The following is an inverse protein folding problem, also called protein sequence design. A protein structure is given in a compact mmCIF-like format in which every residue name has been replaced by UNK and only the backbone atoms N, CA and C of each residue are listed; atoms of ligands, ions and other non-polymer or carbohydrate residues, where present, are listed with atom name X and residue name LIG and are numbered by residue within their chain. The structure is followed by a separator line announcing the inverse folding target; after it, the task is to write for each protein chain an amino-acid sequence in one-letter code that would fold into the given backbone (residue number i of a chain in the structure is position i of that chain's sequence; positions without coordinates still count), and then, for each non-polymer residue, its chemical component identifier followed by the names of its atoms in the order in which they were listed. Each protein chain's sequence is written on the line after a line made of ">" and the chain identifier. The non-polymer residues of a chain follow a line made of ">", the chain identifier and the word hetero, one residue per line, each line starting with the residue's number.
data_IF_439329557845
#
_entry.id   IF_439329557845
#
_cell.length_a   1.000
_cell.length_b   1.000
_cell.length_c   1.000
_cell.angle_alpha   90.00
_cell.angle_beta   90.00
_cell.angle_gamma   90.00
#
_symmetry.space_group_name_H-M   'P 1'
#
loop_
_entity.id
_entity.type
_entity.pdbx_description
1 polymer ?
#
# COMPACT_ATOMS: atom_id res chain seq x y z
N UNK A 1 28.23 14.25 17.93
CA UNK A 1 27.19 13.94 17.01
C UNK A 1 27.22 14.25 15.43
N UNK A 2 27.73 13.53 14.24
CA UNK A 2 28.10 14.07 13.12
C UNK A 2 26.62 14.05 12.20
N UNK A 3 25.93 14.64 12.06
CA UNK A 3 24.66 15.18 11.41
C UNK A 3 25.21 14.82 9.60
N UNK A 4 23.93 13.98 9.24
CA UNK A 4 24.41 13.60 7.73
C UNK A 4 22.67 14.48 7.00
N UNK A 5 23.21 14.34 5.90
CA UNK A 5 21.66 15.04 4.68
C UNK A 5 20.76 14.11 4.70
N UNK A 6 19.95 14.97 5.12
CA UNK A 6 18.31 14.17 4.59
C UNK A 6 18.40 13.72 3.35
N UNK A 7 18.05 12.27 3.31
CA UNK A 7 17.54 11.29 2.16
C UNK A 7 16.61 12.12 1.11
N UNK A 8 15.86 12.98 1.22
CA UNK A 8 14.59 13.67 0.86
C UNK A 8 14.59 14.78 0.68
N UNK A 9 15.32 15.70 1.77
CA UNK A 9 15.30 17.33 1.54
C UNK A 9 17.07 17.61 1.84
N UNK A 10 17.51 17.23 1.82
CA UNK A 10 19.11 16.94 2.41
C UNK A 10 19.78 17.95 3.20
N UNK A 11 18.31 18.40 4.07
CA UNK A 11 18.99 19.19 5.65
C UNK A 11 19.55 18.44 6.56
N UNK A 12 20.65 18.83 7.52
CA UNK A 12 21.35 18.20 8.71
C UNK A 12 20.31 17.51 9.28
N UNK A 13 20.66 16.51 9.68
CA UNK A 13 20.04 15.39 10.65
C UNK A 13 20.36 14.78 11.26
N UNK A 14 20.02 13.59 11.98
CA UNK A 14 20.70 13.08 13.14
C UNK A 14 20.61 11.63 12.42
N UNK A 15 19.92 11.41 11.66
CA UNK A 15 19.53 9.86 11.09
C UNK A 15 19.59 10.43 9.33
N UNK A 16 19.04 8.91 9.11
CA UNK A 16 18.84 8.86 7.82
C UNK A 16 17.90 10.03 6.72
N UNK A 17 17.05 10.86 7.80
CA UNK A 17 15.76 11.76 7.29
C UNK A 17 15.82 12.49 8.31
N UNK A 18 15.37 13.61 8.57
CA UNK A 18 14.44 14.87 9.26
C UNK A 18 13.49 14.15 10.33
N UNK A 19 13.02 14.85 11.03
CA UNK A 19 11.55 14.37 11.86
C UNK A 19 10.33 14.89 10.81
N UNK A 20 10.31 15.76 10.17
CA UNK A 20 9.49 16.16 9.05
C UNK A 20 9.27 14.41 8.34
N UNK A 21 9.99 14.37 7.70
CA UNK A 21 10.39 13.24 6.40
C UNK A 21 10.62 11.57 7.46
N UNK A 22 10.14 11.84 8.89
CA UNK A 22 9.94 10.56 9.23
C UNK A 22 8.78 10.80 10.01
N UNK A 23 8.10 11.91 10.20
CA UNK A 23 6.77 11.90 10.60
C UNK A 23 5.75 10.76 9.96
N UNK A 24 5.61 9.75 10.40
CA UNK A 24 4.53 8.53 9.94
C UNK A 24 3.16 9.29 9.86
N UNK A 25 3.01 10.10 8.35
CA UNK A 25 1.91 10.39 8.44
C UNK A 25 1.06 9.21 7.39
N UNK A 26 1.22 8.02 7.74
CA UNK A 26 0.28 6.83 7.45
C UNK A 26 -1.27 7.21 7.80
N UNK A 27 -2.15 7.08 7.24
CA UNK A 27 -3.11 7.36 7.70
C UNK A 27 -3.72 6.05 8.24
N UNK A 28 -4.58 5.77 9.43
CA UNK A 28 -5.08 4.57 10.34
C UNK A 28 -5.44 3.77 9.76
N UNK A 29 -5.94 2.32 10.02
CA UNK A 29 -6.39 1.32 9.45
C UNK A 29 -7.84 1.61 9.35
N UNK A 30 -8.28 2.61 10.40
CA UNK A 30 -9.85 2.84 10.64
C UNK A 30 -9.50 4.09 9.31
N UNK A 31 -9.08 5.32 9.12
CA UNK A 31 -8.82 6.00 8.15
C UNK A 31 -8.88 5.70 6.62
N UNK A 32 -8.09 4.40 6.47
CA UNK A 32 -8.27 3.89 4.97
C UNK A 32 -9.06 3.13 5.01
N UNK A 33 -10.55 3.10 5.74
CA UNK A 33 -11.88 2.54 5.80
C UNK A 33 -11.87 1.15 6.15
N UNK A 34 -10.98 0.36 6.75
CA UNK A 34 -11.04 -0.65 7.50
C UNK A 34 -11.71 -0.92 9.54
N UNK A 35 -12.86 -0.14 9.01
CA UNK A 35 -13.47 -0.15 10.51
C UNK A 35 -14.19 -1.56 10.72
N UNK A 36 -14.82 -1.03 11.74
CA UNK A 36 -15.22 -2.64 12.48
C UNK A 36 -16.72 -3.09 11.76
N UNK A 37 -17.36 -2.21 11.13
CA UNK A 37 -18.05 -2.68 10.27
C UNK A 37 -17.69 -3.31 8.97
N UNK A 38 -16.46 -3.06 8.32
CA UNK A 38 -15.72 -3.20 6.96
C UNK A 38 -15.31 -4.53 7.53
N UNK A 39 -14.93 -5.10 8.99
CA UNK A 39 -14.59 -6.15 8.99
C UNK A 39 -15.75 -7.29 9.53
N UNK A 40 -16.82 -6.62 9.92
CA UNK A 40 -18.35 -7.63 9.62
C UNK A 40 -18.62 -8.04 8.40
N UNK A 41 -18.53 -6.95 7.07
CA UNK A 41 -19.27 -6.83 6.19
C UNK A 41 -18.02 -7.94 5.28
N UNK A 42 -16.51 -8.03 5.33
CA UNK A 42 -15.76 -8.24 4.83
C UNK A 42 -15.96 -10.02 5.41
N UNK A 43 -16.07 -10.49 6.71
CA UNK A 43 -16.51 -11.71 7.31
C UNK A 43 -17.56 -12.50 6.61
N UNK A 44 -18.39 -11.74 6.25
CA UNK A 44 -19.92 -12.05 5.99
C UNK A 44 -19.80 -12.54 4.24
N UNK A 45 -19.58 -11.47 3.41
CA UNK A 45 -19.28 -11.67 2.21
C UNK A 45 -18.68 -12.93 1.90
N UNK A 46 -17.07 -13.30 2.87
CA UNK A 46 -16.11 -14.06 2.53
C UNK A 46 -17.08 -15.75 3.15
N UNK A 47 -18.17 -15.61 4.10
CA UNK A 47 -18.75 -17.07 4.27
C UNK A 47 -19.84 -17.30 3.00
N UNK A 48 -20.76 -16.30 2.78
CA UNK A 48 -21.46 -16.48 1.75
C UNK A 48 -21.59 -16.48 0.28
N UNK A 49 -19.71 -16.24 -0.02
CA UNK A 49 -19.05 -16.78 -0.94
C UNK A 49 -17.84 -17.14 -0.82
N UNK A 50 -17.34 -18.69 -0.49
CA UNK A 50 -16.11 -19.20 0.15
C UNK A 50 -15.73 -19.69 -1.46
N UNK A 51 -14.85 -18.85 -2.73
CA UNK A 51 -14.47 -19.08 -3.74
C UNK A 51 -14.55 -17.47 -4.45
N UNK A 52 -13.43 -17.27 -4.43
CA UNK A 52 -12.74 -16.23 -5.71
C UNK A 52 -13.54 -16.30 -6.65
N UNK A 53 -14.27 -15.03 -6.93
CA UNK A 53 -15.14 -14.46 -7.75
C UNK A 53 -14.32 -15.03 -9.66
N UNK A 54 -13.05 -14.49 -9.91
CA UNK A 54 -12.30 -14.69 -11.21
C UNK A 54 -12.01 -15.82 -11.30
N UNK A 55 -10.99 -16.62 -10.32
CA UNK A 55 -11.04 -17.81 -10.56
C UNK A 55 -11.58 -19.40 -10.24
N UNK A 56 -12.56 -18.80 -8.80
CA UNK A 56 -12.75 -20.34 -8.02
C UNK A 56 -12.08 -20.79 -7.12
N UNK A 57 -10.85 -20.08 -6.38
CA UNK A 57 -10.15 -20.85 -5.10
C UNK A 57 -10.87 -20.47 -4.32
N UNK A 58 -10.88 -21.63 -3.06
CA UNK A 58 -11.38 -21.83 -2.14
C UNK A 58 -10.53 -20.85 -0.86
N UNK A 59 -9.04 -20.83 -1.29
CA UNK A 59 -8.25 -20.44 -0.40
C UNK A 59 -7.50 -18.59 -0.53
N UNK A 60 -7.13 -18.15 0.75
CA UNK A 60 -6.30 -16.94 0.88
C UNK A 60 -7.59 -15.78 0.09
N UNK A 61 -9.06 -16.37 0.95
CA UNK A 61 -10.23 -15.10 0.47
C UNK A 61 -9.95 -13.96 1.19
N UNK A 62 -10.18 -12.76 0.20
CA UNK A 62 -9.98 -11.47 0.70
C UNK A 62 -11.12 -10.61 0.41
N UNK A 63 -11.55 -9.69 1.01
CA UNK A 63 -13.13 -8.80 0.32
C UNK A 63 -12.14 -7.62 -0.24
N UNK A 64 -12.66 -6.89 -1.18
CA UNK A 64 -11.98 -5.66 -2.08
C UNK A 64 -13.62 -4.98 -2.15
N UNK A 65 -13.14 -3.68 -1.99
CA UNK A 65 -14.20 -2.55 -2.53
C UNK A 65 -14.14 -2.83 -4.26
N UNK A 66 -15.13 -2.33 -4.42
CA UNK A 66 -15.70 -2.13 -6.22
C UNK A 66 -15.47 -0.57 -6.31
N UNK A 67 -15.22 -0.12 -7.33
CA UNK A 67 -15.71 0.90 -7.70
C UNK A 67 -17.13 2.13 -7.11
N UNK A 68 -18.21 1.70 -6.65
CA UNK A 68 -19.46 1.97 -6.26
C UNK A 68 -19.34 1.89 -4.34
N UNK A 69 -18.54 0.67 -3.92
CA UNK A 69 -18.19 1.18 -2.83
C UNK A 69 -17.43 2.23 -2.28
N UNK A 70 -16.48 2.43 -3.13
CA UNK A 70 -15.55 3.99 -2.81
C UNK A 70 -16.24 4.75 -3.10
N UNK A 71 -17.29 5.24 -4.07
CA UNK A 71 -18.19 6.25 -4.42
C UNK A 71 -19.11 6.70 -3.36
N UNK A 72 -19.45 5.56 -2.26
CA UNK A 72 -20.91 5.70 -1.66
C UNK A 72 -19.81 5.74 -0.16
N UNK A 73 -18.34 5.78 -0.05
CA UNK A 73 -17.69 5.91 1.15
C UNK A 73 -17.52 7.69 1.09
N UNK A 74 -17.07 8.21 -0.07
CA UNK A 74 -16.72 9.45 -0.17
C UNK A 74 -18.21 9.86 -0.32
N UNK A 75 -19.54 9.32 -0.52
CA UNK A 75 -20.52 9.93 -0.30
C UNK A 75 -21.39 9.72 1.07
N UNK A 76 -20.69 9.74 2.15
CA UNK A 76 -20.46 9.28 3.27
C UNK A 76 -21.90 8.25 4.11
N UNK A 77 -22.20 7.08 2.61
CA UNK A 77 -23.03 6.50 2.88
C UNK A 77 -22.52 4.75 3.13
N UNK A 78 -22.91 4.11 3.93
CA UNK A 78 -22.66 2.68 4.40
C UNK A 78 -22.41 1.81 3.67
N UNK A 79 -21.43 1.22 2.92
CA UNK A 79 -20.47 0.17 1.86
C UNK A 79 -22.00 -1.51 2.23
N UNK A 80 -22.54 -1.64 1.10
CA UNK A 80 -23.43 -2.55 1.49
C UNK A 80 -22.63 -4.06 0.69
N UNK A 81 -23.26 -4.82 1.08
CA UNK A 81 -22.72 -6.23 0.21
C UNK A 81 -22.96 -6.63 -1.44
N UNK A 82 -23.32 -5.82 -1.97
CA UNK A 82 -23.24 -6.15 -3.20
C UNK A 82 -22.26 -4.92 -3.91
N UNK A 83 -21.48 -4.15 -3.00
CA UNK A 83 -20.66 -2.94 -3.72
C UNK A 83 -19.10 -3.70 -2.97
N UNK A 84 -18.91 -4.83 -2.96
CA UNK A 84 -17.58 -5.58 -2.99
C UNK A 84 -17.67 -6.81 -3.05
N UNK A 85 -16.32 -7.16 -3.31
CA UNK A 85 -16.29 -8.82 -4.18
C UNK A 85 -15.07 -9.14 -3.61
N UNK A 86 -15.42 -10.53 -3.28
CA UNK A 86 -14.45 -11.91 -3.07
C UNK A 86 -13.26 -12.13 -4.07
N UNK A 87 -12.22 -12.11 -3.82
CA UNK A 87 -11.14 -12.22 -4.52
C UNK A 87 -10.26 -13.71 -3.85
N UNK A 88 -9.44 -14.27 -4.49
CA UNK A 88 -8.30 -14.62 -3.26
C UNK A 88 -6.62 -13.51 -3.57
N UNK A 89 -5.99 -13.97 -2.61
CA UNK A 89 -4.47 -12.68 -2.94
C UNK A 89 -3.99 -12.62 -4.14
N UNK A 90 -4.03 -13.48 -4.85
CA UNK A 90 -3.29 -13.40 -6.17
C UNK A 90 -4.35 -12.77 -7.35
N UNK A 91 -5.57 -13.08 -7.30
CA UNK A 91 -6.57 -12.12 -8.44
C UNK A 91 -6.79 -10.41 -7.43
N UNK A 92 -6.55 -10.61 -6.29
CA UNK A 92 -6.75 -9.53 -5.90
C UNK A 92 -5.63 -8.44 -5.79
N UNK A 93 -4.55 -9.10 -5.54
CA UNK A 93 -3.19 -7.74 -6.41
C UNK A 93 -3.43 -8.10 -7.87
N UNK A 94 -3.59 -8.46 -8.62
CA UNK A 94 -3.66 -8.48 -10.13
C UNK A 94 -5.14 -7.07 -10.51
N UNK A 95 -6.08 -7.08 -9.60
CA UNK A 95 -7.18 -6.45 -9.59
C UNK A 95 -6.31 -4.94 -9.39
N UNK A 96 -6.08 -5.20 -8.26
CA UNK A 96 -5.44 -3.64 -7.77
C UNK A 96 -4.35 -2.97 -8.69
N UNK A 97 -3.24 -3.80 -9.43
CA UNK A 97 -2.33 -2.94 -9.75
C UNK A 97 -3.37 -2.76 -11.23
N UNK A 98 -4.09 -3.32 -12.29
CA UNK A 98 -5.10 -2.69 -13.40
C UNK A 98 -5.42 -1.57 -12.97
N UNK A 99 -6.00 -1.24 -11.69
CA UNK A 99 -6.65 -0.22 -11.32
C UNK A 99 -5.55 1.01 -11.26
N UNK A 100 -3.97 1.21 -11.28
CA UNK A 100 -3.21 1.89 -11.32
C UNK A 100 -2.63 2.78 -10.14
N UNK A 101 -1.62 2.97 -10.05
CA UNK A 101 -1.33 3.59 -8.75
C UNK A 101 -1.52 4.90 -8.30
N UNK A 102 -2.70 5.61 -8.49
CA UNK A 102 -3.25 6.60 -8.29
C UNK A 102 -4.58 6.42 -6.87
N UNK A 103 -4.56 4.68 -7.12
CA UNK A 103 -6.38 4.50 -6.24
C UNK A 103 -5.57 3.44 -4.86
N UNK A 104 -4.62 2.90 -4.93
CA UNK A 104 -4.11 2.17 -3.64
C UNK A 104 -3.07 2.44 -3.15
N UNK A 105 -2.58 3.33 -3.26
CA UNK A 105 -1.04 4.37 -2.70
C UNK A 105 -1.37 5.92 -2.84
N UNK A 106 -1.41 6.82 -2.17
CA UNK A 106 -0.85 8.52 -2.33
C UNK A 106 0.33 8.20 -3.21
N UNK A 107 0.06 9.12 -4.25
CA UNK A 107 0.99 9.38 -5.50
C UNK A 107 2.79 9.21 -4.47
N UNK A 108 3.12 7.96 -5.05
CA UNK A 108 4.38 7.45 -4.70
C UNK A 108 5.11 8.35 -5.81
N UNK A 109 6.49 9.32 -5.42
CA UNK A 109 7.04 9.74 -6.36
C UNK A 109 7.46 8.90 -7.66
N UNK A 110 7.40 8.48 -8.76
CA UNK A 110 7.85 7.70 -9.67
C UNK A 110 9.25 7.17 -9.70
N UNK A 111 9.63 6.86 -8.47
CA UNK A 111 10.95 5.62 -8.71
C UNK A 111 10.98 4.87 -9.52
N UNK A 112 11.62 5.07 -10.96
CA UNK A 112 11.78 3.63 -11.72
C UNK A 112 12.41 2.57 -11.15
N UNK A 113 11.81 1.75 -10.62
CA UNK A 113 12.22 0.16 -10.00
C UNK A 113 13.71 -0.01 -10.75
N UNK A 114 14.57 0.25 -9.83
CA UNK A 114 16.04 -0.18 -10.16
C UNK A 114 15.79 -1.99 -9.93
N UNK A 115 16.48 -2.24 -11.31
CA UNK A 115 16.58 -3.59 -11.90
C UNK A 115 16.95 -4.44 -10.73
N UNK A 116 16.98 -5.14 -10.00
CA UNK A 116 17.45 -5.92 -8.88
C UNK A 116 18.96 -6.36 -9.30
N UNK A 117 19.17 -6.85 -10.92
CA UNK A 117 20.63 -7.21 -10.88
C UNK A 117 21.55 -6.11 -10.54
N UNK A 118 21.24 -4.97 -10.44
CA UNK A 118 22.33 -3.65 -10.42
C UNK A 118 22.77 -3.35 -9.43
N UNK A 119 23.44 -4.22 -8.54
CA UNK A 119 23.88 -4.19 -7.09
C UNK A 119 25.95 -3.60 -7.66
N UNK A 120 26.08 -2.35 -8.09
CA UNK A 120 26.82 -2.05 -8.23
C UNK A 120 27.71 -1.85 -6.74
N UNK A 121 28.68 -2.60 -6.24
CA UNK A 121 29.52 -2.12 -5.22
C UNK A 121 29.99 -0.99 -5.52
N UNK A 122 29.62 0.12 -4.67
CA UNK A 122 30.88 1.20 -4.59
C UNK A 122 32.04 0.88 -3.97
N UNK A 123 33.12 0.28 -4.21
CA UNK A 123 34.45 0.15 -3.37
C UNK A 123 34.75 1.64 -3.63
N UNK A 124 34.87 2.36 -2.42
CA UNK A 124 35.51 3.67 -1.83
C UNK A 124 36.66 3.00 -1.52
N UNK A 125 37.96 3.40 -2.38
CA UNK A 125 39.32 3.49 -2.42
C UNK A 125 39.71 4.03 -1.09
N UNK A 126 40.61 3.88 -0.27
CA UNK A 126 41.01 5.08 0.15
C UNK A 126 42.30 5.78 -0.42
N UNK A 127 41.66 7.20 -0.43
CA UNK A 127 43.14 7.69 -0.94
C UNK A 127 43.87 7.88 0.05
N UNK A 128 45.18 7.65 0.25
CA UNK A 128 46.46 7.36 1.04
C UNK A 128 46.93 8.70 1.41
N UNK A 129 47.79 8.49 2.83
CA UNK A 129 48.95 9.14 2.97
C UNK A 129 49.68 10.20 2.16
N UNK A 130 49.80 11.24 2.48
CA UNK A 130 51.12 11.92 3.25
C UNK A 130 50.89 12.94 3.71
#
# INVERSE_FOLDING_TARGET
>A
MTLRPCLDCGEPADGPRCSDHTADNKPTATQRGYDWQWTKLSQRARRLQPWCTECGSTEDLQTDHTPEAWARKAAGKPIRLKDVQVLCGPCNRDAGAARGSSTTRGVAPSASRPDPRRRSSLRLTPRGAW
#
